data_IF_734568379205
#
_entry.id   IF_734568379205
#
_cell.length_a   1.000
_cell.length_b   1.000
_cell.length_c   1.000
_cell.angle_alpha   90.00
_cell.angle_beta   90.00
_cell.angle_gamma   90.00
#
_symmetry.space_group_name_H-M   'P 1'
#
loop_
_entity.id
_entity.type
_entity.pdbx_description
1 polymer ?
#
# COMPACT_ATOMS: atom_id res chain seq x y z
N UNK A 1 -14.73 39.22 17.89
CA UNK A 1 -14.63 39.40 19.23
C UNK A 1 -13.96 37.97 19.65
N UNK A 2 -13.73 37.74 21.06
CA UNK A 2 -12.13 36.25 21.14
C UNK A 2 -13.30 34.99 21.86
N UNK A 3 -12.68 34.24 21.22
CA UNK A 3 -13.32 32.37 21.67
C UNK A 3 -12.54 31.94 22.08
N UNK A 4 -12.96 31.68 23.56
CA UNK A 4 -11.95 31.03 24.28
C UNK A 4 -12.38 29.42 24.88
N UNK A 5 -11.37 28.84 24.90
CA UNK A 5 -11.56 27.63 25.76
C UNK A 5 -12.14 27.52 27.13
N UNK A 6 -12.77 26.43 27.65
CA UNK A 6 -13.26 25.77 28.86
C UNK A 6 -12.55 25.98 29.91
N UNK A 7 -10.86 26.16 29.55
CA UNK A 7 -9.91 26.00 30.16
C UNK A 7 -9.26 27.70 30.18
N UNK A 8 -9.90 28.52 29.64
CA UNK A 8 -9.52 29.84 29.60
C UNK A 8 -8.80 30.26 28.75
N UNK A 9 -7.72 29.33 27.77
CA UNK A 9 -7.07 29.82 26.34
C UNK A 9 -7.95 30.26 25.52
N UNK A 10 -7.34 31.60 24.98
CA UNK A 10 -7.92 32.21 23.75
C UNK A 10 -7.48 31.05 22.16
N UNK A 11 -8.72 30.90 22.22
CA UNK A 11 -8.74 29.86 20.78
C UNK A 11 -8.34 30.83 19.32
N UNK A 12 -9.38 31.79 19.38
CA UNK A 12 -9.19 33.06 17.95
C UNK A 12 -9.40 34.36 18.97
N UNK A 13 -9.28 35.39 17.65
CA UNK A 13 -9.02 36.80 18.17
C UNK A 13 -10.20 37.40 17.47
N UNK A 14 -10.48 36.52 16.33
CA UNK A 14 -11.64 36.94 14.86
C UNK A 14 -12.73 36.37 15.29
N UNK A 15 -12.80 35.37 16.28
CA UNK A 15 -14.27 34.80 16.29
C UNK A 15 -14.26 33.40 16.22
N UNK A 16 -15.55 32.65 15.68
CA UNK A 16 -15.49 31.12 15.52
C UNK A 16 -15.45 30.70 14.64
N UNK A 17 -15.45 31.26 13.28
CA UNK A 17 -15.51 31.28 12.07
C UNK A 17 -14.12 30.60 11.85
N UNK A 18 -13.24 31.47 12.75
CA UNK A 18 -11.54 31.51 12.54
C UNK A 18 -11.50 30.03 13.13
N UNK A 19 -11.72 29.71 14.35
CA UNK A 19 -11.54 28.28 15.43
C UNK A 19 -11.94 27.14 14.09
N UNK A 20 -13.78 27.13 13.14
CA UNK A 20 -14.03 26.23 12.81
C UNK A 20 -12.90 26.12 11.53
N UNK A 21 -12.43 27.17 10.81
CA UNK A 21 -11.90 27.15 9.31
C UNK A 21 -10.29 26.47 9.92
N UNK A 22 -9.84 27.01 10.71
CA UNK A 22 -8.30 26.61 10.94
C UNK A 22 -8.50 25.09 11.48
N UNK A 23 -9.63 24.29 11.99
CA UNK A 23 -10.08 22.95 12.54
C UNK A 23 -10.31 22.29 11.65
N UNK A 24 -10.88 22.92 10.29
CA UNK A 24 -11.04 22.20 8.83
C UNK A 24 -9.63 21.97 8.02
N UNK A 25 -9.02 22.98 7.74
CA UNK A 25 -7.78 23.17 7.47
C UNK A 25 -6.96 21.86 8.09
N UNK A 26 -6.69 21.72 9.50
CA UNK A 26 -6.01 20.83 10.21
C UNK A 26 -6.40 19.82 9.65
N UNK A 27 -8.08 18.92 9.69
CA UNK A 27 -7.99 18.03 9.49
C UNK A 27 -7.82 17.48 8.35
N UNK A 28 -7.61 18.41 7.06
CA UNK A 28 -7.79 18.56 5.61
C UNK A 28 -6.09 17.88 5.71
N UNK A 29 -5.26 18.61 6.39
CA UNK A 29 -3.64 18.19 5.97
C UNK A 29 -3.82 16.34 6.79
N UNK A 30 -4.29 16.34 7.70
CA UNK A 30 -4.84 14.97 8.23
C UNK A 30 -4.67 13.73 6.91
N UNK A 31 -5.84 14.27 6.59
CA UNK A 31 -6.43 13.49 5.32
C UNK A 31 -5.46 13.39 4.24
N UNK A 32 -4.82 13.84 4.35
CA UNK A 32 -3.59 14.02 3.01
C UNK A 32 -2.50 13.28 3.46
N UNK A 33 -2.09 13.16 4.63
CA UNK A 33 -0.74 12.15 5.11
C UNK A 33 -1.37 10.40 5.00
N UNK A 34 -2.61 10.31 4.96
CA UNK A 34 -3.39 8.79 4.60
C UNK A 34 -3.80 8.77 3.23
N UNK A 35 -3.04 9.18 2.31
CA UNK A 35 -3.76 8.81 0.62
C UNK A 35 -2.51 7.66 0.83
N UNK A 36 -3.53 6.04 0.94
CA UNK A 36 -2.75 5.01 0.23
C UNK A 36 -1.77 5.62 -0.70
N UNK A 37 -0.58 4.89 -0.72
CA UNK A 37 0.40 5.68 -2.01
C UNK A 37 -0.29 4.70 -3.02
N UNK A 38 -0.86 5.71 -4.25
CA UNK A 38 -1.28 5.11 -5.81
C UNK A 38 -0.34 4.03 -5.96
N UNK A 39 -1.39 2.28 -6.09
CA UNK A 39 -1.03 1.12 -6.42
C UNK A 39 -0.09 1.64 -7.72
N UNK A 40 1.46 1.54 -7.56
CA UNK A 40 2.38 1.73 -8.29
C UNK A 40 1.79 0.69 -9.62
N UNK A 41 2.41 1.29 -10.82
CA UNK A 41 2.24 0.14 -11.87
C UNK A 41 2.59 -1.23 -12.11
N UNK A 42 3.62 -1.61 -10.88
CA UNK A 42 4.08 -2.85 -10.72
C UNK A 42 2.73 -3.84 -10.39
N UNK A 43 1.57 -3.45 -9.67
CA UNK A 43 0.89 -4.42 -8.81
C UNK A 43 -0.12 -5.42 -9.89
N UNK A 44 0.83 -6.00 -10.58
CA UNK A 44 0.32 -7.10 -11.26
C UNK A 44 0.03 -8.05 -10.55
N UNK A 45 -1.16 -8.78 -10.53
CA UNK A 45 -2.11 -9.95 -9.75
C UNK A 45 -2.05 -11.15 -10.62
N UNK A 46 -1.30 -12.31 -10.48
CA UNK A 46 -1.57 -13.75 -10.57
C UNK A 46 -2.82 -14.12 -9.87
N UNK A 47 -3.82 -14.03 -10.34
CA UNK A 47 -5.18 -15.34 -10.32
C UNK A 47 -4.67 -16.79 -9.93
N UNK A 48 -5.24 -17.31 -9.09
CA UNK A 48 -5.10 -18.82 -8.67
C UNK A 48 -3.26 -19.35 -8.23
N UNK A 49 -2.67 -18.27 -8.11
CA UNK A 49 -1.17 -18.16 -7.60
C UNK A 49 -1.51 -17.90 -6.00
N UNK A 50 -0.68 -19.41 -5.39
CA UNK A 50 -0.72 -18.55 -3.85
C UNK A 50 1.21 -18.92 -3.87
N UNK A 51 1.69 -18.24 -3.11
CA UNK A 51 3.21 -17.66 -2.14
C UNK A 51 3.31 -19.19 -1.15
N UNK A 52 4.13 -19.95 -1.83
CA UNK A 52 4.70 -21.62 -0.62
C UNK A 52 5.03 -20.81 0.25
N UNK A 53 5.79 -19.75 0.77
CA UNK A 53 6.72 -19.37 1.44
C UNK A 53 5.83 -18.59 2.91
N UNK A 54 4.66 -17.45 2.33
CA UNK A 54 3.92 -16.49 2.80
C UNK A 54 2.27 -17.29 2.97
N UNK A 55 1.84 -18.05 2.34
CA UNK A 55 0.63 -18.20 1.88
C UNK A 55 -0.11 -16.96 1.56
N UNK A 56 0.51 -15.98 0.65
CA UNK A 56 -0.71 -14.97 0.42
C UNK A 56 -1.04 -15.52 -1.27
N UNK A 57 -2.38 -14.96 -1.38
CA UNK A 57 -3.07 -15.71 -2.78
C UNK A 57 -4.20 -14.17 -2.60
N UNK A 58 -3.80 -13.32 -4.17
CA UNK A 58 -3.12 -14.28 -4.95
C UNK A 58 -1.75 -12.99 -5.11
N UNK A 59 -0.66 -13.84 -5.72
CA UNK A 59 0.37 -13.27 -5.38
C UNK A 59 0.62 -11.59 -6.03
N UNK A 60 0.71 -10.89 -5.60
CA UNK A 60 0.51 -9.27 -6.24
C UNK A 60 2.47 -9.29 -6.48
N UNK A 61 2.70 -8.63 -7.36
CA UNK A 61 3.55 -8.03 -8.37
C UNK A 61 4.56 -9.70 -9.01
N UNK A 62 5.78 -9.35 -9.29
CA UNK A 62 6.88 -10.38 -9.23
C UNK A 62 6.59 -11.54 -9.30
N UNK A 63 6.18 -12.98 -9.95
CA UNK A 63 6.28 -13.86 -8.95
C UNK A 63 7.48 -14.84 -9.86
N UNK A 64 7.80 -15.73 -8.82
CA UNK A 64 9.02 -16.50 -8.85
C UNK A 64 8.39 -17.99 -9.00
N UNK A 65 9.00 -18.63 -9.78
CA UNK A 65 8.72 -20.13 -9.62
C UNK A 65 9.93 -20.80 -9.53
N UNK A 66 9.96 -21.97 -8.77
CA UNK A 66 11.09 -23.18 -8.57
C UNK A 66 11.52 -23.53 -9.98
N UNK A 67 12.54 -23.93 -10.72
CA UNK A 67 12.76 -24.67 -11.85
C UNK A 67 12.36 -25.98 -11.56
N UNK A 68 12.88 -26.63 -10.46
CA UNK A 68 13.19 -27.88 -9.70
C UNK A 68 11.93 -28.43 -9.26
N UNK A 69 11.39 -27.33 -8.25
CA UNK A 69 10.13 -27.56 -6.87
C UNK A 69 8.91 -27.90 -8.52
N UNK A 70 7.77 -28.72 -8.26
CA UNK A 70 6.62 -29.01 -8.76
C UNK A 70 5.82 -28.18 -8.29
N UNK A 71 4.79 -27.16 -8.53
CA UNK A 71 4.08 -25.74 -7.76
C UNK A 71 4.51 -25.44 -6.74
N UNK A 72 5.70 -24.55 -7.00
CA UNK A 72 6.71 -23.94 -5.59
C UNK A 72 6.74 -22.43 -6.48
N UNK A 73 5.86 -21.36 -6.15
CA UNK A 73 5.73 -20.45 -6.36
C UNK A 73 5.62 -19.27 -4.94
N UNK A 74 6.90 -17.85 -5.34
CA UNK A 74 7.39 -17.12 -4.13
C UNK A 74 7.00 -16.06 -4.76
N UNK A 75 6.81 -14.56 -3.82
CA UNK A 75 6.52 -13.77 -3.89
C UNK A 75 8.18 -12.84 -4.25
N UNK A 76 8.32 -12.00 -4.46
CA UNK A 76 9.26 -10.75 -4.17
C UNK A 76 10.06 -10.57 -3.01
N UNK A 77 9.10 -10.93 -1.72
CA UNK A 77 9.79 -10.96 -0.71
C UNK A 77 10.15 -12.33 -0.44
N UNK A 78 9.55 -13.27 -0.63
CA UNK A 78 9.64 -14.73 -0.52
C UNK A 78 11.11 -15.57 -1.02
N UNK A 79 11.35 -14.81 -2.21
CA UNK A 79 12.12 -15.22 -3.24
C UNK A 79 13.76 -14.55 -2.31
N UNK A 80 13.76 -13.50 -1.45
CA UNK A 80 14.89 -12.66 -1.35
C UNK A 80 15.60 -13.91 0.13
N UNK A 81 14.40 -14.69 0.75
CA UNK A 81 14.96 -15.18 1.70
C UNK A 81 16.06 -16.69 1.58
N UNK A 82 16.07 -16.81 0.68
CA UNK A 82 16.81 -18.03 -0.45
C UNK A 82 15.72 -18.85 -0.41
N UNK A 83 16.23 -19.88 -2.00
CA UNK A 83 15.50 -21.04 -1.68
C UNK A 83 16.33 -22.28 -1.85
N UNK A 84 16.32 -23.10 -2.12
CA UNK A 84 17.42 -24.53 -2.57
C UNK A 84 17.43 -24.47 -3.60
N UNK A 85 16.63 -24.48 -4.38
CA UNK A 85 16.71 -24.72 -6.13
C UNK A 85 16.29 -23.15 -6.72
N UNK A 86 17.23 -23.10 -7.60
CA UNK A 86 17.25 -22.03 -8.92
C UNK A 86 15.79 -21.31 -8.79
N UNK A 87 15.20 -19.94 -8.81
CA UNK A 87 14.34 -19.75 -9.03
C UNK A 87 14.24 -18.69 -10.17
N UNK A 88 13.14 -18.48 -11.14
CA UNK A 88 13.11 -18.26 -12.21
C UNK A 88 11.74 -17.01 -12.58
N UNK A 89 12.20 -15.81 -12.38
CA UNK A 89 10.85 -14.34 -12.78
C UNK A 89 9.91 -15.49 -13.71
N UNK A 90 8.46 -15.25 -13.07
CA UNK A 90 7.42 -15.52 -14.55
C UNK A 90 6.98 -14.10 -15.46
N UNK A 91 7.71 -14.05 -16.62
CA UNK A 91 7.04 -12.76 -17.03
C UNK A 91 5.63 -12.48 -16.97
N UNK A 92 5.03 -11.07 -16.83
CA UNK A 92 4.02 -10.92 -16.93
C UNK A 92 3.23 -10.59 -18.55
N UNK A 93 2.12 -11.83 -18.42
CA UNK A 93 1.47 -11.76 -19.56
C UNK A 93 1.12 -11.16 -20.60
N UNK A 94 2.09 -10.48 -21.24
CA UNK A 94 1.58 -9.56 -21.87
C UNK A 94 0.52 -9.81 -23.18
N UNK A 95 -0.47 -8.45 -22.87
CA UNK A 95 -2.13 -9.02 -23.94
C UNK A 95 -1.88 -8.36 -25.52
N UNK A 96 -0.72 -9.34 -26.18
CA UNK A 96 -0.45 -8.98 -27.28
C UNK A 96 -0.31 -9.85 -28.23
N UNK A 97 -0.68 -11.12 -27.98
CA UNK A 97 -0.69 -12.79 -29.09
C UNK A 97 -2.43 -12.98 -29.67
N UNK A 98 -2.70 -12.42 -30.61
CA UNK A 98 -4.16 -12.23 -31.40
C UNK A 98 -3.81 -13.49 -32.13
#
# INVERSE_FOLDING_TARGET
FYVVSSDGKVLSRRGVDDVTRKGIEALKTWIQEETVAPRTADEFEWDDVSCNGCSMNPIIGQRYRCSTCDNHDLCSTCEKKGHEHPLELVPQPTEDED
#
